data_IF_177482289591
#
_entry.id   IF_177482289591
#
_cell.length_a   1.000
_cell.length_b   1.000
_cell.length_c   1.000
_cell.angle_alpha   90.00
_cell.angle_beta   90.00
_cell.angle_gamma   90.00
#
_symmetry.space_group_name_H-M   'P 1'
#
loop_
_entity.id
_entity.type
_entity.pdbx_description
1 polymer ?
#
# COMPACT_ATOMS: atom_id res chain seq x y z
N UNK A 1 -6.81 0.28 -5.17
CA UNK A 1 -5.71 -1.05 -5.11
C UNK A 1 -6.71 -1.48 -3.47
N UNK A 2 -6.08 -2.17 -3.55
CA UNK A 2 -6.77 -2.92 -2.41
C UNK A 2 -5.15 -4.58 -1.73
N UNK A 3 -4.58 -4.44 -0.77
CA UNK A 3 -3.59 -5.93 -0.80
C UNK A 3 -3.35 -6.12 0.88
N UNK A 4 -2.77 -6.67 1.07
CA UNK A 4 -2.12 -6.81 2.38
C UNK A 4 -0.09 -6.53 2.27
N UNK A 5 -0.24 -5.72 3.51
CA UNK A 5 1.35 -5.15 4.12
C UNK A 5 1.60 -6.40 5.48
N UNK A 6 2.54 -7.00 5.38
CA UNK A 6 3.18 -7.40 6.63
C UNK A 6 4.79 -6.79 6.72
N UNK A 7 4.68 -6.53 7.98
CA UNK A 7 6.45 -6.33 8.76
C UNK A 7 6.16 -6.88 10.06
N UNK A 8 7.51 -7.61 10.38
CA UNK A 8 7.25 -8.48 11.56
C UNK A 8 6.43 -9.52 12.27
N UNK A 9 5.80 -8.77 12.93
CA UNK A 9 4.64 -9.44 13.93
C UNK A 9 3.61 -8.51 13.55
N UNK A 10 3.34 -7.75 12.88
CA UNK A 10 2.24 -7.03 12.38
C UNK A 10 1.62 -7.58 11.07
N UNK A 11 0.27 -7.16 11.00
CA UNK A 11 -0.30 -7.44 9.29
C UNK A 11 -1.30 -6.68 9.22
N UNK A 12 -1.31 -6.06 8.10
CA UNK A 12 -2.15 -5.01 7.29
C UNK A 12 -2.58 -5.00 6.15
N UNK A 13 -3.90 -4.60 6.00
CA UNK A 13 -4.94 -4.60 5.08
C UNK A 13 -4.72 -3.24 4.94
N UNK A 14 -5.19 -2.71 3.09
CA UNK A 14 -4.64 -1.53 2.90
C UNK A 14 -5.97 -1.03 1.52
N UNK A 15 -6.41 0.19 1.70
CA UNK A 15 -6.92 0.20 0.65
C UNK A 15 -6.65 1.62 -0.21
N UNK A 16 -6.33 1.49 -1.37
CA UNK A 16 -5.71 2.73 -1.73
C UNK A 16 -6.36 3.19 -2.97
N UNK A 17 -7.08 4.63 -2.90
CA UNK A 17 -8.54 5.08 -3.74
C UNK A 17 -6.81 5.72 -5.09
N UNK A 18 -6.55 5.31 -5.90
CA UNK A 18 -5.89 5.95 -6.97
C UNK A 18 -6.87 7.21 -7.67
N UNK A 19 -5.36 8.54 -7.77
CA UNK A 19 -6.11 9.87 -8.06
C UNK A 19 -6.67 10.61 -6.87
N UNK A 20 -6.92 9.89 -5.70
CA UNK A 20 -7.12 10.68 -4.61
C UNK A 20 -6.29 10.92 -3.71
N UNK A 21 -5.06 9.78 -3.80
CA UNK A 21 -4.33 9.95 -2.83
C UNK A 21 -4.17 9.49 -1.32
N UNK A 22 -5.68 8.87 -1.41
CA UNK A 22 -6.29 7.98 -0.28
C UNK A 22 -5.79 7.02 0.03
N UNK A 23 -5.03 6.61 1.25
CA UNK A 23 -4.94 5.59 1.75
C UNK A 23 -5.21 5.33 3.28
N UNK A 24 -6.60 4.13 2.79
CA UNK A 24 -6.85 3.66 4.42
C UNK A 24 -6.05 2.46 4.59
N UNK A 25 -5.58 2.04 6.17
CA UNK A 25 -4.66 0.71 6.37
C UNK A 25 -5.96 0.36 7.85
N UNK A 26 -5.91 -0.83 7.74
CA UNK A 26 -6.55 -1.63 8.86
C UNK A 26 -5.80 -2.86 9.29
N UNK A 27 -5.53 -3.52 10.61
CA UNK A 27 -5.91 -2.38 12.13
C UNK A 27 -5.00 -1.46 12.03
N UNK A 28 -5.60 -0.14 13.43
CA UNK A 28 -5.04 0.95 13.53
C UNK A 28 -3.89 0.56 14.05
N UNK A 29 -3.28 -0.72 14.75
CA UNK A 29 -2.39 -0.98 15.89
C UNK A 29 -1.14 -0.86 15.07
N UNK A 30 0.58 -0.44 15.30
CA UNK A 30 1.28 -0.04 14.33
C UNK A 30 0.77 0.24 12.93
N UNK A 31 0.15 0.98 12.45
CA UNK A 31 0.18 1.59 10.94
C UNK A 31 0.67 2.64 10.79
N UNK A 32 1.38 3.55 11.93
CA UNK A 32 1.99 4.58 11.42
C UNK A 32 3.69 3.78 11.32
N UNK A 33 4.23 2.68 11.76
CA UNK A 33 5.41 1.99 10.69
C UNK A 33 5.26 1.88 9.22
N UNK A 34 4.03 2.03 8.77
CA UNK A 34 3.75 1.59 7.42
C UNK A 34 3.04 2.59 6.19
N UNK A 35 2.24 3.54 7.23
CA UNK A 35 1.45 4.28 6.02
C UNK A 35 1.97 5.38 5.72
N UNK A 36 3.05 6.00 6.02
CA UNK A 36 3.77 6.72 5.01
C UNK A 36 4.35 6.09 3.67
N UNK A 37 5.63 5.20 4.17
CA UNK A 37 6.12 4.47 2.98
C UNK A 37 5.82 3.70 1.98
N UNK A 38 3.98 3.35 2.33
CA UNK A 38 3.45 2.30 1.94
C UNK A 38 2.44 3.88 0.87
N UNK A 39 2.28 4.76 1.62
CA UNK A 39 1.53 6.24 0.43
C UNK A 39 2.60 6.69 -0.40
N UNK A 40 3.79 6.73 -0.14
CA UNK A 40 4.97 7.16 -1.25
C UNK A 40 4.98 5.90 -2.02
N UNK A 41 4.73 4.90 -1.82
CA UNK A 41 5.18 4.00 -2.53
C UNK A 41 3.84 3.63 -3.50
N UNK A 42 2.90 3.81 -3.18
CA UNK A 42 1.47 3.57 -4.42
C UNK A 42 1.34 4.95 -4.75
N UNK A 43 1.74 6.34 -4.44
CA UNK A 43 1.64 7.38 -5.22
C UNK A 43 2.80 7.12 -6.30
N UNK A 44 4.16 7.27 -5.90
CA UNK A 44 5.02 6.47 -6.97
C UNK A 44 4.63 6.23 -7.73
N UNK A 45 3.92 5.07 -7.53
CA UNK A 45 3.01 4.06 -8.58
C UNK A 45 1.81 4.40 -9.40
N UNK A 46 1.38 5.17 -8.76
CA UNK A 46 0.05 5.85 -9.40
C UNK A 46 0.77 6.91 -10.50
N UNK A 47 2.11 7.29 -10.14
CA UNK A 47 2.96 7.99 -11.62
C UNK A 47 3.32 7.43 -12.41
N UNK A 48 3.59 6.02 -12.85
CA UNK A 48 3.63 5.06 -13.05
C UNK A 48 2.83 4.47 -14.48
N UNK A 49 1.53 4.67 -13.34
CA UNK A 49 0.57 3.63 -13.76
C UNK A 49 -0.15 4.76 -15.00
N UNK A 50 -0.16 4.83 -15.95
CA UNK A 50 -1.24 5.63 -17.41
C UNK A 50 -1.55 3.96 -17.80
N UNK A 51 -2.47 4.54 -18.32
CA UNK A 51 -4.13 3.58 -18.63
C UNK A 51 -4.08 2.63 -19.60
N UNK A 52 -4.14 1.06 -19.43
CA UNK A 52 -4.83 0.17 -19.77
C UNK A 52 -3.83 -1.20 -19.10
N UNK A 53 -3.72 -1.49 -18.31
CA UNK A 53 -3.28 -3.08 -17.36
C UNK A 53 -4.06 -3.10 -16.05
N UNK A 54 -4.46 -4.34 -15.99
CA UNK A 54 -4.58 -5.02 -14.43
C UNK A 54 -2.85 -5.70 -14.41
N UNK A 55 -2.80 -4.97 -12.28
CA UNK A 55 -1.82 -5.15 -12.41
C UNK A 55 -2.13 -6.08 -10.81
N UNK A 56 -1.05 -7.05 -10.44
CA UNK A 56 -1.60 -7.56 -9.39
C UNK A 56 0.49 -8.01 -8.86
N UNK A 57 0.44 -6.98 -7.56
CA UNK A 57 1.77 -6.80 -6.92
C UNK A 57 1.17 -7.97 -5.55
N UNK A 58 3.00 -8.18 -5.62
CA UNK A 58 3.30 -9.29 -4.71
C UNK A 58 4.32 -8.57 -3.85
N UNK A 59 4.04 -7.47 -2.29
CA UNK A 59 4.93 -6.78 -1.83
C UNK A 59 5.77 -8.21 -0.90
N UNK A 60 6.74 -8.47 -0.77
CA UNK A 60 7.70 -9.19 0.48
C UNK A 60 8.81 -8.53 0.84
N UNK A 61 8.85 -8.19 2.11
CA UNK A 61 9.61 -7.61 2.78
C UNK A 61 10.47 -8.67 3.94
N UNK A 62 11.48 -8.95 3.87
CA UNK A 62 12.43 -9.54 4.82
C UNK A 62 13.82 -8.84 5.23
N UNK A 63 13.89 -8.76 6.45
CA UNK A 63 14.96 -7.82 7.19
C UNK A 63 16.23 -8.36 6.64
#
# INVERSE_FOLDING_TARGET
IEGEVRANEYEWQFHWHFRRGLLSIQPSLGRALIKEPLGRFLEAKDYQLEPGGDYSFTIRAEL
#
